data_IF_902701049633
#
_entry.id   IF_902701049633
#
_cell.length_a   1.000
_cell.length_b   1.000
_cell.length_c   1.000
_cell.angle_alpha   90.00
_cell.angle_beta   90.00
_cell.angle_gamma   90.00
#
_symmetry.space_group_name_H-M   'P 1'
#
loop_
_entity.id
_entity.type
_entity.pdbx_description
1 polymer ?
#
# COMPACT_ATOMS: atom_id res chain seq x y z
N UNK A 1 10.12 -11.63 17.67
CA UNK A 1 9.47 -11.82 18.74
C UNK A 1 11.31 -12.20 19.41
N UNK A 2 11.82 -11.75 20.55
CA UNK A 2 12.56 -12.11 21.71
C UNK A 2 12.30 -12.65 23.05
N UNK A 3 12.51 -13.83 23.14
CA UNK A 3 12.51 -14.39 25.30
C UNK A 3 13.57 -14.40 25.37
N UNK A 4 13.45 -14.13 26.81
CA UNK A 4 14.95 -13.85 27.47
C UNK A 4 14.35 -15.65 28.63
N UNK A 5 15.82 -16.40 28.65
CA UNK A 5 15.42 -17.38 29.73
C UNK A 5 17.19 -17.11 30.38
N UNK A 6 17.27 -18.26 31.72
CA UNK A 6 18.56 -18.63 32.18
C UNK A 6 19.18 -19.22 31.50
N UNK A 7 18.86 -20.11 30.77
CA UNK A 7 19.47 -20.80 29.40
C UNK A 7 19.61 -20.08 28.11
N UNK A 8 19.28 -19.36 27.84
CA UNK A 8 19.96 -17.72 26.70
C UNK A 8 18.76 -17.11 26.14
N UNK A 9 18.83 -16.65 24.92
CA UNK A 9 17.62 -16.03 23.98
C UNK A 9 17.09 -16.76 23.11
N UNK A 10 15.53 -16.90 23.06
CA UNK A 10 14.96 -17.32 21.86
C UNK A 10 14.27 -16.15 20.79
N UNK A 11 15.16 -15.74 19.88
CA UNK A 11 14.53 -15.39 19.15
C UNK A 11 13.57 -15.97 18.09
N UNK A 12 12.56 -15.32 17.68
CA UNK A 12 11.14 -15.88 16.83
C UNK A 12 10.87 -14.66 16.19
N UNK A 13 11.14 -14.84 14.25
CA UNK A 13 10.90 -14.04 13.46
C UNK A 13 9.89 -14.59 12.50
N UNK A 14 8.86 -14.69 12.50
CA UNK A 14 7.80 -14.75 11.72
C UNK A 14 8.03 -14.76 10.23
N UNK A 15 9.08 -13.64 9.68
CA UNK A 15 9.57 -13.27 8.24
C UNK A 15 10.34 -14.37 7.77
N UNK A 16 11.15 -14.95 8.63
CA UNK A 16 12.89 -15.52 7.96
C UNK A 16 12.25 -16.94 8.34
N UNK A 17 12.82 -17.29 7.09
CA UNK A 17 12.85 -19.34 6.78
C UNK A 17 13.59 -19.72 7.72
N UNK A 18 14.51 -19.45 8.55
CA UNK A 18 14.96 -20.01 9.79
C UNK A 18 14.70 -19.41 11.23
N UNK A 19 13.56 -18.81 10.88
CA UNK A 19 13.12 -18.01 12.49
C UNK A 19 12.85 -18.15 13.60
N UNK A 20 13.41 -19.32 13.99
CA UNK A 20 13.77 -19.46 15.57
C UNK A 20 14.70 -20.21 15.50
N UNK A 21 15.36 -18.85 16.53
CA UNK A 21 17.31 -18.75 16.88
C UNK A 21 17.31 -19.28 18.29
N UNK A 22 17.40 -20.08 18.58
CA UNK A 22 18.17 -19.85 20.04
C UNK A 22 19.55 -19.31 20.17
N UNK A 23 20.07 -19.09 20.83
CA UNK A 23 21.14 -18.37 21.41
C UNK A 23 21.58 -18.56 22.55
N UNK A 24 22.56 -19.26 22.80
CA UNK A 24 22.64 -20.03 24.34
C UNK A 24 22.93 -18.69 24.91
N UNK A 25 23.44 -19.12 26.82
CA UNK A 25 24.48 -17.73 26.94
C UNK A 25 25.51 -18.01 27.06
N UNK A 26 25.96 -18.72 26.74
CA UNK A 26 27.49 -19.30 26.32
C UNK A 26 28.11 -18.27 24.62
N UNK A 27 27.19 -17.94 23.72
CA UNK A 27 27.47 -17.78 22.37
C UNK A 27 27.19 -16.51 22.32
N UNK A 28 28.68 -15.65 21.95
CA UNK A 28 28.43 -14.26 21.82
C UNK A 28 28.26 -13.79 20.30
N UNK A 29 26.95 -12.56 19.76
CA UNK A 29 26.39 -12.78 18.89
C UNK A 29 27.69 -11.65 18.06
N UNK A 30 28.80 -12.19 17.12
CA UNK A 30 29.95 -11.74 16.45
C UNK A 30 31.17 -13.07 16.56
N UNK A 31 30.95 -13.85 17.59
CA UNK A 31 31.76 -15.03 17.42
C UNK A 31 32.21 -15.78 16.13
N UNK A 32 33.61 -16.28 15.70
CA UNK A 32 33.87 -16.81 14.60
C UNK A 32 33.26 -18.16 14.36
N UNK A 33 32.78 -18.63 15.75
CA UNK A 33 32.22 -19.64 15.86
C UNK A 33 30.56 -19.20 15.34
N UNK A 34 30.21 -18.56 16.32
CA UNK A 34 28.62 -18.14 15.35
C UNK A 34 27.98 -18.06 14.61
N UNK A 35 29.48 -17.52 13.13
CA UNK A 35 28.87 -17.24 12.21
C UNK A 35 29.20 -18.18 10.97
N UNK A 36 30.24 -19.29 11.68
CA UNK A 36 30.13 -20.57 10.70
C UNK A 36 29.35 -21.48 10.77
N UNK A 37 28.69 -21.42 12.22
CA UNK A 37 27.24 -22.37 12.31
C UNK A 37 26.43 -21.73 11.85
N UNK A 38 26.08 -21.22 11.48
CA UNK A 38 24.83 -19.83 10.91
C UNK A 38 25.07 -20.29 9.32
N UNK A 39 26.00 -19.99 8.97
CA UNK A 39 26.54 -20.25 7.53
C UNK A 39 26.10 -21.74 7.11
N UNK A 40 27.06 -22.85 7.85
CA UNK A 40 26.71 -24.32 7.63
C UNK A 40 24.81 -24.55 7.83
N UNK A 41 24.84 -24.02 8.95
CA UNK A 41 23.14 -24.01 8.93
C UNK A 41 21.90 -24.15 7.57
N UNK A 42 22.45 -23.01 7.16
CA UNK A 42 22.07 -21.69 6.02
C UNK A 42 21.95 -23.17 4.73
N UNK A 43 23.32 -23.30 4.67
CA UNK A 43 23.70 -24.46 3.78
C UNK A 43 22.72 -25.29 3.86
N UNK A 44 23.00 -26.03 4.82
CA UNK A 44 22.05 -27.02 4.80
C UNK A 44 20.41 -27.14 5.19
N UNK A 45 20.20 -25.96 5.00
CA UNK A 45 18.46 -25.86 4.76
C UNK A 45 17.83 -25.53 3.42
N UNK A 46 18.94 -25.27 2.66
CA UNK A 46 18.89 -23.95 1.54
C UNK A 46 18.30 -25.35 0.49
N UNK A 47 18.33 -26.64 0.00
CA UNK A 47 17.92 -27.53 -0.81
C UNK A 47 16.62 -27.57 -0.29
N UNK A 48 16.27 -27.87 1.07
CA UNK A 48 14.77 -27.89 1.09
C UNK A 48 14.21 -26.43 0.91
N UNK A 49 14.40 -25.45 1.40
CA UNK A 49 14.20 -23.94 1.30
C UNK A 49 13.34 -23.62 -0.53
N UNK A 50 14.36 -24.24 -1.31
CA UNK A 50 13.83 -24.28 -2.97
C UNK A 50 13.06 -25.23 -3.04
N UNK A 51 13.19 -26.19 -2.66
CA UNK A 51 11.52 -27.11 -3.05
C UNK A 51 10.22 -26.66 -2.37
N UNK A 52 10.48 -26.24 -1.15
CA UNK A 52 9.14 -25.86 -0.66
C UNK A 52 8.97 -24.43 -1.11
N UNK A 53 9.40 -23.56 -1.64
CA UNK A 53 9.30 -22.13 -2.48
C UNK A 53 8.27 -22.87 -4.03
N UNK A 54 8.86 -24.16 -4.28
CA UNK A 54 8.34 -24.17 -5.51
C UNK A 54 7.06 -24.91 -5.64
N UNK A 55 6.34 -25.22 -3.88
CA UNK A 55 5.03 -25.32 -3.08
C UNK A 55 4.19 -24.08 -2.51
N UNK A 56 4.70 -22.60 -2.99
CA UNK A 56 3.95 -22.03 -1.84
C UNK A 56 4.75 -21.46 -1.29
N UNK A 57 5.94 -21.92 -0.79
CA UNK A 57 6.46 -20.83 0.02
C UNK A 57 6.08 -21.49 1.60
N UNK A 58 6.95 -20.92 2.77
CA UNK A 58 7.15 -21.90 3.86
C UNK A 58 5.55 -21.73 4.99
N UNK A 59 5.20 -20.53 4.53
CA UNK A 59 3.67 -20.36 5.25
C UNK A 59 2.46 -21.16 4.45
N UNK A 60 2.53 -20.75 3.54
CA UNK A 60 1.07 -22.22 2.63
C UNK A 60 1.90 -23.31 3.12
N UNK A 61 2.73 -24.10 2.85
CA UNK A 61 2.88 -25.39 3.60
C UNK A 61 3.12 -25.35 5.10
N UNK A 62 3.59 -24.39 5.73
CA UNK A 62 3.18 -24.55 7.65
C UNK A 62 1.83 -24.75 7.62
N UNK A 63 0.73 -23.90 6.66
CA UNK A 63 -0.47 -23.96 7.16
C UNK A 63 -1.58 -25.44 6.70
N UNK A 64 -0.78 -25.62 5.46
CA UNK A 64 -1.08 -27.53 5.29
C UNK A 64 -0.35 -28.42 5.64
N UNK A 65 0.99 -28.05 6.41
CA UNK A 65 1.03 -29.08 7.76
C UNK A 65 -0.10 -29.55 8.90
N UNK A 66 -0.28 -27.86 8.96
CA UNK A 66 -1.30 -28.04 10.07
C UNK A 66 -2.08 -28.41 10.08
N UNK A 67 -3.21 -28.72 9.07
CA UNK A 67 -4.20 -28.46 8.62
C UNK A 67 -4.14 -30.56 8.74
N UNK A 68 -3.26 -30.98 7.64
CA UNK A 68 -2.70 -32.31 7.91
C UNK A 68 -2.67 -33.45 9.24
N UNK A 69 -1.71 -32.36 9.88
CA UNK A 69 -1.37 -32.82 11.33
C UNK A 69 -2.92 -32.79 12.07
N UNK A 70 -3.53 -32.29 11.97
CA UNK A 70 -4.19 -31.95 12.76
C UNK A 70 -5.95 -33.35 12.20
N UNK A 71 -5.64 -33.31 10.72
CA UNK A 71 -6.37 -34.08 10.42
C UNK A 71 -6.00 -36.02 10.72
N UNK A 72 -4.87 -35.76 10.45
CA UNK A 72 -4.13 -36.85 11.08
C UNK A 72 -4.21 -37.24 12.46
N UNK A 73 -3.99 -36.45 13.23
CA UNK A 73 -4.86 -36.71 14.68
C UNK A 73 -6.12 -36.88 15.22
N UNK A 74 -7.32 -36.17 14.37
CA UNK A 74 -8.63 -36.44 14.39
C UNK A 74 -8.70 -38.24 13.79
N UNK A 75 -7.85 -38.83 12.83
CA UNK A 75 -8.10 -39.63 11.97
C UNK A 75 -7.38 -40.78 13.16
N UNK A 76 -6.62 -40.78 14.21
CA UNK A 76 -6.20 -42.07 14.60
C UNK A 76 -4.68 -42.25 14.34
N UNK A 77 -4.18 -41.30 13.35
CA UNK A 77 -3.03 -42.00 12.68
C UNK A 77 -1.78 -41.51 13.54
N UNK A 78 -1.33 -40.41 14.53
CA UNK A 78 -0.54 -39.62 14.93
C UNK A 78 -1.13 -39.42 16.01
N UNK A 79 -0.64 -39.40 17.06
CA UNK A 79 -0.72 -38.47 18.63
C UNK A 79 -0.36 -37.27 18.32
N UNK A 80 -1.47 -36.15 18.76
CA UNK A 80 -0.26 -34.58 18.75
C UNK A 80 0.00 -34.57 19.93
N UNK A 81 1.64 -34.23 19.27
CA UNK A 81 2.75 -33.47 20.01
C UNK A 81 2.67 -32.31 20.64
N UNK A 82 1.62 -31.92 20.91
CA UNK A 82 0.79 -30.52 21.58
C UNK A 82 -0.39 -31.10 22.12
N UNK A 83 -0.57 -30.89 23.53
CA UNK A 83 -1.80 -30.88 24.51
C UNK A 83 -1.79 -29.58 24.75
N UNK A 84 -3.33 -29.53 25.33
CA UNK A 84 -4.21 -28.32 25.72
C UNK A 84 -3.47 -27.08 26.64
N UNK A 85 -2.68 -28.05 27.16
CA UNK A 85 -1.46 -27.39 28.37
C UNK A 85 -0.48 -26.31 27.61
N UNK A 86 0.17 -26.95 26.49
CA UNK A 86 1.05 -26.14 25.89
C UNK A 86 0.34 -25.00 25.21
N UNK A 87 -0.82 -25.31 24.45
CA UNK A 87 -1.83 -24.30 24.07
C UNK A 87 -2.28 -23.06 25.16
N UNK A 88 -2.32 -23.30 25.77
CA UNK A 88 -2.45 -22.55 27.40
C UNK A 88 -1.30 -21.86 27.63
N UNK A 89 0.39 -22.33 27.08
CA UNK A 89 1.30 -21.63 28.03
C UNK A 89 1.33 -20.88 26.71
N UNK A 90 1.47 -21.26 25.28
CA UNK A 90 1.85 -20.34 24.14
C UNK A 90 0.82 -18.97 24.63
N UNK A 91 -0.28 -19.42 24.92
CA UNK A 91 -1.60 -17.71 25.19
C UNK A 91 -1.12 -16.94 26.40
N UNK A 92 -0.65 -17.63 27.67
CA UNK A 92 -0.27 -16.68 28.60
C UNK A 92 1.25 -15.86 27.95
N UNK A 93 1.83 -16.83 27.71
CA UNK A 93 2.97 -16.28 26.89
C UNK A 93 2.87 -15.00 25.96
N UNK A 94 1.92 -15.35 25.20
CA UNK A 94 1.89 -13.88 24.38
C UNK A 94 1.21 -12.90 25.07
N UNK A 95 0.48 -13.20 25.62
CA UNK A 95 -0.62 -12.45 27.03
C UNK A 95 0.38 -11.20 27.55
N UNK A 96 1.46 -12.25 28.35
CA UNK A 96 2.47 -11.24 29.22
C UNK A 96 3.15 -10.56 28.12
N UNK A 97 3.76 -11.22 27.13
CA UNK A 97 4.59 -10.43 26.25
C UNK A 97 3.90 -8.61 25.77
N UNK A 98 2.39 -9.11 25.72
CA UNK A 98 1.76 -7.99 24.58
C UNK A 98 1.71 -6.72 26.42
N UNK A 99 1.19 -6.64 27.32
CA UNK A 99 1.24 -6.17 28.30
C UNK A 99 2.06 -6.15 29.04
N UNK A 100 3.57 -6.46 28.78
CA UNK A 100 4.87 -6.10 29.02
C UNK A 100 5.30 -4.58 27.86
N UNK A 101 5.02 -4.93 27.04
CA UNK A 101 5.04 -4.02 25.64
C UNK A 101 4.32 -2.55 26.11
N UNK A 102 3.28 -2.54 26.85
CA UNK A 102 1.72 -2.05 26.79
C UNK A 102 2.70 -0.77 28.10
N UNK A 103 2.90 -1.90 29.15
CA UNK A 103 3.38 -1.02 30.31
C UNK A 103 4.57 -1.01 30.27
N UNK A 104 5.42 -1.07 29.37
CA UNK A 104 7.31 -0.83 29.49
C UNK A 104 7.98 -1.89 30.70
N UNK A 105 7.64 -2.41 31.83
CA UNK A 105 7.96 -3.10 32.30
C UNK A 105 7.99 -4.64 31.96
N UNK A 106 9.27 -5.55 32.33
CA UNK A 106 9.19 -6.99 32.36
C UNK A 106 8.04 -7.63 33.77
N UNK A 107 7.42 -8.50 33.15
CA UNK A 107 6.44 -9.17 33.44
C UNK A 107 6.69 -10.81 33.24
N UNK A 108 6.35 -11.28 34.32
CA UNK A 108 6.53 -13.02 34.65
C UNK A 108 5.05 -13.64 33.53
N UNK A 109 5.33 -14.51 32.85
CA UNK A 109 4.22 -15.70 32.07
C UNK A 109 3.39 -15.50 33.56
N UNK A 110 3.71 -16.00 34.54
CA UNK A 110 2.52 -16.55 35.58
C UNK A 110 2.00 -15.13 36.18
N UNK A 111 2.23 -13.72 36.17
CA UNK A 111 1.81 -12.73 36.37
C UNK A 111 0.94 -12.24 35.44
N UNK A 112 0.58 -12.91 33.82
CA UNK A 112 -0.34 -12.32 32.74
C UNK A 112 -1.71 -12.79 32.77
N UNK A 113 -2.72 -11.46 32.79
CA UNK A 113 -3.74 -11.74 33.04
C UNK A 113 -4.73 -13.13 32.34
N UNK A 114 -5.67 -13.26 33.02
CA UNK A 114 -6.19 -14.22 32.35
C UNK A 114 -7.46 -14.15 31.81
N UNK A 115 -8.04 -12.53 32.00
CA UNK A 115 -9.21 -11.87 30.91
C UNK A 115 -8.37 -11.01 30.18
N UNK A 116 -8.93 -10.53 28.82
CA UNK A 116 -8.78 -9.33 28.11
C UNK A 116 -9.68 -8.48 28.32
N UNK A 117 -9.19 -7.81 29.28
CA UNK A 117 -10.00 -6.30 29.50
C UNK A 117 -9.11 -5.43 29.44
N UNK A 118 -9.32 -5.44 28.12
CA UNK A 118 -8.66 -4.37 27.44
C UNK A 118 -8.49 -3.53 25.95
N UNK A 119 -9.81 -3.91 25.25
CA UNK A 119 -10.29 -2.46 24.23
C UNK A 119 -11.69 -2.81 24.52
N UNK A 120 -12.70 -2.45 25.58
CA UNK A 120 -13.73 -1.97 25.62
C UNK A 120 -13.70 -0.79 26.35
N UNK A 121 -14.82 0.25 25.87
CA UNK A 121 -14.37 1.56 27.12
C UNK A 121 -13.21 2.88 26.64
N UNK A 122 -13.55 2.85 25.48
CA UNK A 122 -13.90 4.36 24.57
C UNK A 122 -14.15 4.76 22.89
N UNK A 123 -15.22 4.34 23.21
CA UNK A 123 -16.28 4.94 21.72
C UNK A 123 -17.51 4.92 22.52
N UNK A 124 -17.65 6.41 23.30
CA UNK A 124 -19.21 6.56 23.56
C UNK A 124 -19.89 6.63 21.46
N UNK A 125 -20.52 5.88 21.29
CA UNK A 125 -21.46 5.94 20.01
C UNK A 125 -21.93 7.62 20.11
N UNK A 126 -21.30 8.30 19.04
CA UNK A 126 -21.61 9.75 19.02
C UNK A 126 -23.22 9.64 18.06
N UNK A 127 -24.30 10.32 18.77
CA UNK A 127 -24.93 10.29 18.42
C UNK A 127 -25.24 11.25 17.07
N UNK A 128 -25.81 10.18 15.74
CA UNK A 128 -26.20 10.48 14.54
C UNK A 128 -27.22 11.64 14.83
N UNK A 129 -26.70 12.90 14.54
CA UNK A 129 -27.18 13.72 14.23
C UNK A 129 -27.62 13.68 12.96
N UNK A 130 -28.96 13.66 12.01
CA UNK A 130 -28.64 13.76 10.53
C UNK A 130 -29.25 14.99 10.49
N UNK A 131 -29.19 16.20 10.63
CA UNK A 131 -29.19 17.32 10.16
C UNK A 131 -27.79 18.40 9.74
N UNK A 132 -26.44 17.66 9.99
CA UNK A 132 -25.04 18.01 9.24
C UNK A 132 -24.28 16.84 8.31
N UNK A 133 -24.02 17.07 7.15
CA UNK A 133 -23.67 16.19 6.74
C UNK A 133 -21.85 16.02 6.84
N UNK A 134 -21.49 14.40 6.71
CA UNK A 134 -19.85 14.55 6.86
C UNK A 134 -19.19 15.84 6.45
N UNK A 135 -17.72 15.79 6.72
CA UNK A 135 -17.03 17.14 6.38
C UNK A 135 -16.37 16.20 5.01
N UNK A 136 -15.96 15.02 4.85
CA UNK A 136 -15.15 14.29 4.05
C UNK A 136 -15.82 13.10 3.84
N UNK A 137 -16.32 12.71 2.28
CA UNK A 137 -16.42 11.19 2.13
C UNK A 137 -14.89 10.68 1.09
N UNK A 138 -14.36 9.72 1.97
CA UNK A 138 -13.19 8.75 1.41
C UNK A 138 -14.14 7.57 0.81
N UNK A 139 -13.65 7.84 -0.34
CA UNK A 139 -13.73 6.75 -1.47
C UNK A 139 -12.64 5.84 -1.97
N UNK A 140 -13.23 4.46 -1.28
CA UNK A 140 -12.32 3.33 -1.58
C UNK A 140 -13.28 2.20 -2.30
N UNK A 141 -12.28 1.96 -3.30
CA UNK A 141 -12.61 0.81 -4.83
C UNK A 141 -11.80 -0.34 -4.23
N UNK A 142 -12.96 -2.19 -4.35
CA UNK A 142 -12.72 -2.88 -4.09
C UNK A 142 -13.16 -3.88 -4.85
N UNK A 143 -12.06 -4.22 -6.28
CA UNK A 143 -12.53 -4.63 -7.14
C UNK A 143 -12.73 -6.56 -6.93
N UNK A 144 -11.95 -6.90 -6.38
CA UNK A 144 -11.64 -8.41 -5.57
C UNK A 144 -12.46 -8.50 -3.83
N UNK A 145 -12.18 -7.38 -3.16
CA UNK A 145 -11.96 -8.16 -1.66
C UNK A 145 -11.87 -6.72 -0.96
N UNK A 146 -13.09 -6.73 -0.15
CA UNK A 146 -12.70 -5.34 0.90
C UNK A 146 -11.34 -5.92 2.66
N UNK A 147 -11.30 -7.00 1.98
CA UNK A 147 -9.97 -7.45 3.31
C UNK A 147 -8.60 -7.02 2.59
N UNK A 148 -8.81 -6.52 1.03
CA UNK A 148 -7.49 -5.51 0.73
C UNK A 148 -7.24 -4.32 1.18
N UNK A 149 -8.70 -3.25 1.83
CA UNK A 149 -8.99 -2.78 2.10
C UNK A 149 -8.29 -2.23 3.83
N UNK A 150 -8.14 -3.10 4.26
CA UNK A 150 -8.10 -3.14 6.18
C UNK A 150 -6.84 -2.36 6.35
N UNK A 151 -5.74 -2.47 5.86
CA UNK A 151 -4.95 -1.28 6.23
C UNK A 151 -4.98 -0.06 6.21
N UNK A 152 -5.64 0.45 4.84
CA UNK A 152 -5.85 1.47 4.47
C UNK A 152 -7.07 1.74 5.64
N UNK A 153 -8.02 1.18 5.53
CA UNK A 153 -9.22 1.60 6.97
C UNK A 153 -8.02 1.53 8.03
N UNK A 154 -7.77 1.02 8.38
CA UNK A 154 -6.96 1.02 9.88
C UNK A 154 -6.37 2.86 9.98
N UNK A 155 -5.89 3.01 9.03
CA UNK A 155 -5.56 4.54 8.68
C UNK A 155 -5.91 5.56 8.99
N UNK A 156 -7.33 5.23 7.51
CA UNK A 156 -8.42 6.31 8.09
C UNK A 156 -8.93 6.21 9.33
N UNK A 157 -9.28 5.36 10.08
CA UNK A 157 -9.93 4.89 11.34
C UNK A 157 -9.30 5.91 12.54
N UNK A 158 -7.64 6.34 12.15
CA UNK A 158 -7.06 6.78 12.89
C UNK A 158 -7.09 8.56 13.01
N UNK A 159 -7.66 8.96 11.68
CA UNK A 159 -7.98 10.16 11.13
C UNK A 159 -8.69 10.90 12.66
N UNK A 160 -7.78 12.34 12.72
CA UNK A 160 -8.20 12.92 13.72
C UNK A 160 -10.11 13.37 14.10
N UNK A 161 -10.11 13.46 12.70
CA UNK A 161 -11.76 13.60 11.89
C UNK A 161 -12.16 12.44 11.57
N UNK A 162 -12.04 11.41 12.23
CA UNK A 162 -13.04 10.17 11.62
C UNK A 162 -14.81 9.88 11.40
N UNK A 163 -15.13 10.61 12.95
CA UNK A 163 -16.14 10.58 13.36
C UNK A 163 -16.98 11.46 12.66
N UNK A 164 -16.25 12.53 11.51
CA UNK A 164 -17.23 12.78 10.64
C UNK A 164 -16.39 12.63 9.45
N UNK A 165 -16.41 11.84 9.02
CA UNK A 165 -15.93 10.83 7.73
C UNK A 165 -16.81 9.81 7.65
N UNK A 166 -17.85 10.21 6.00
CA UNK A 166 -18.07 8.81 5.23
C UNK A 166 -17.37 8.06 4.86
N UNK A 167 -17.20 7.00 4.53
CA UNK A 167 -16.69 5.32 4.09
C UNK A 167 -17.56 5.37 2.73
N UNK A 168 -17.04 5.13 1.86
CA UNK A 168 -18.12 4.95 0.57
C UNK A 168 -16.90 3.79 -0.13
N UNK A 169 -17.55 2.35 0.11
CA UNK A 169 -16.57 1.04 -0.13
C UNK A 169 -17.57 0.84 -1.52
N UNK A 170 -16.97 1.12 -2.57
CA UNK A 170 -17.08 0.54 -4.14
C UNK A 170 -16.88 -0.95 -4.57
N UNK A 171 -17.90 -1.71 -4.45
CA UNK A 171 -17.83 -3.13 -4.91
C UNK A 171 -18.42 -3.63 -5.78
N UNK A 172 -18.19 -4.99 -6.07
CA UNK A 172 -19.05 -5.80 -7.46
C UNK A 172 -20.47 -6.15 -6.49
N UNK A 173 -20.39 -6.64 -5.23
CA UNK A 173 -21.66 -7.57 -5.08
C UNK A 173 -21.80 -7.54 -3.44
N UNK A 174 -22.87 -6.07 -2.91
CA UNK A 174 -22.53 -6.08 -1.73
C UNK A 174 -22.66 -7.05 -0.82
N UNK A 175 -23.28 -8.19 -0.79
CA UNK A 175 -23.19 -9.76 0.41
C UNK A 175 -22.17 -10.07 0.76
N UNK A 176 -20.91 -8.83 -0.12
CA UNK A 176 -19.86 -9.59 0.55
C UNK A 176 -19.25 -8.48 1.50
N UNK A 177 -19.84 -7.83 2.06
CA UNK A 177 -19.80 -6.58 3.00
C UNK A 177 -20.45 -6.91 4.21
N UNK A 178 -19.44 -6.70 5.28
CA UNK A 178 -20.46 -7.08 6.45
C UNK A 178 -20.00 -5.43 6.93
N UNK A 179 -21.29 -4.72 7.27
CA UNK A 179 -21.42 -3.42 7.98
C UNK A 179 -20.86 -3.63 9.54
N UNK A 180 -20.75 -4.19 10.04
CA UNK A 180 -20.80 -4.72 11.41
C UNK A 180 -19.21 -4.65 12.16
N UNK A 181 -18.37 -4.66 11.18
CA UNK A 181 -16.97 -4.58 11.28
C UNK A 181 -16.51 -3.34 12.16
N UNK A 182 -15.89 -3.83 13.06
CA UNK A 182 -16.02 -2.81 14.57
C UNK A 182 -14.72 -1.85 14.46
N UNK A 183 -14.12 -1.66 13.05
CA UNK A 183 -13.33 -0.51 12.49
C UNK A 183 -14.18 0.75 11.64
N UNK A 184 -15.02 0.09 11.50
CA UNK A 184 -16.32 0.90 10.99
C UNK A 184 -17.03 1.80 12.00
N UNK A 185 -17.49 1.57 12.87
CA UNK A 185 -17.76 2.19 14.26
C UNK A 185 -17.38 3.69 14.22
N UNK A 186 -16.31 3.98 14.48
CA UNK A 186 -15.69 5.10 14.57
C UNK A 186 -16.14 6.54 13.22
N UNK A 187 -16.47 5.90 12.12
CA UNK A 187 -16.91 7.18 11.01
C UNK A 187 -18.18 7.53 11.17
N UNK A 188 -18.51 8.45 10.38
CA UNK A 188 -19.94 9.17 10.48
C UNK A 188 -20.81 8.00 10.19
N UNK A 189 -20.00 7.32 9.19
CA UNK A 189 -21.14 6.59 8.46
C UNK A 189 -20.60 6.03 7.39
N UNK A 190 -21.01 4.54 6.76
CA UNK A 190 -20.82 3.77 5.74
C UNK A 190 -21.51 3.55 4.82
N UNK A 191 -21.48 3.49 3.48
CA UNK A 191 -21.95 3.24 2.45
C UNK A 191 -21.14 2.69 1.39
N UNK A 192 -22.04 1.25 1.54
CA UNK A 192 -21.73 -0.06 0.15
C UNK A 192 -22.34 0.76 -0.94
N UNK A 193 -22.05 0.45 -2.41
CA UNK A 193 -21.99 1.12 -3.66
C UNK A 193 -21.88 -0.30 -4.18
N UNK A 194 -22.87 -1.09 -4.82
CA UNK A 194 -22.66 -2.21 -5.73
C UNK A 194 -22.79 -1.36 -7.22
N UNK A 195 -21.51 -2.40 -7.89
CA UNK A 195 -21.65 -1.75 -9.70
C UNK A 195 -21.23 -2.58 -10.71
N UNK A 196 -21.56 -4.03 -9.86
CA UNK A 196 -21.12 -5.43 -10.55
C UNK A 196 -19.60 -5.30 -11.14
N UNK A 197 -19.03 -6.18 -11.90
CA UNK A 197 -18.04 -6.29 -12.44
C UNK A 197 -17.19 -4.84 -12.31
N UNK A 198 -16.05 -4.83 -11.86
CA UNK A 198 -15.40 -3.45 -11.38
C UNK A 198 -14.52 -3.57 -12.60
N UNK A 199 -14.61 -3.20 -14.22
CA UNK A 199 -13.19 -3.57 -14.86
C UNK A 199 -12.43 -2.37 -15.06
N UNK A 200 -12.45 -1.37 -14.12
CA UNK A 200 -11.32 0.02 -14.08
C UNK A 200 -11.63 0.45 -12.78
N UNK A 201 -10.81 0.99 -11.80
CA UNK A 201 -10.46 1.78 -10.93
C UNK A 201 -11.47 3.06 -10.87
N UNK A 202 -11.50 3.61 -12.55
CA UNK A 202 -11.97 4.95 -12.75
C UNK A 202 -14.04 5.01 -12.57
N UNK A 203 -14.07 3.40 -13.33
CA UNK A 203 -15.94 3.50 -12.54
C UNK A 203 -15.91 3.07 -11.30
N UNK A 204 -15.01 2.34 -10.34
CA UNK A 204 -15.23 2.55 -9.17
C UNK A 204 -15.60 3.93 -8.33
N UNK A 205 -14.43 4.38 -8.33
CA UNK A 205 -14.16 6.05 -8.22
C UNK A 205 -15.77 6.97 -8.88
N UNK A 206 -15.87 7.21 -9.87
CA UNK A 206 -17.20 7.63 -10.40
C UNK A 206 -18.55 7.32 -9.72
N UNK A 207 -18.47 5.97 -9.56
CA UNK A 207 -19.28 5.61 -8.82
C UNK A 207 -20.12 5.93 -7.05
N UNK A 208 -18.27 5.74 -6.60
CA UNK A 208 -18.66 6.45 -5.48
C UNK A 208 -18.20 7.88 -5.43
N UNK A 209 -18.28 8.65 -6.23
CA UNK A 209 -18.33 10.04 -6.37
C UNK A 209 -20.05 10.58 -6.34
N UNK A 210 -20.89 9.69 -7.44
CA UNK A 210 -22.33 10.28 -7.20
C UNK A 210 -22.83 9.84 -6.18
N UNK A 211 -22.25 8.54 -5.45
CA UNK A 211 -23.50 8.14 -4.05
C UNK A 211 -22.32 8.88 -3.03
N UNK A 212 -21.55 9.52 -3.06
CA UNK A 212 -21.04 9.99 -1.72
C UNK A 212 -22.08 11.35 -1.10
N UNK A 213 -22.18 11.72 0.10
CA UNK A 213 -23.04 12.43 0.67
C UNK A 213 -22.35 13.66 1.43
N UNK A 214 -20.90 14.04 1.13
CA UNK A 214 -20.06 15.12 1.80
C UNK A 214 -19.62 15.97 0.25
N UNK A 215 -20.01 16.89 0.91
CA UNK A 215 -19.33 17.85 -0.18
C UNK A 215 -17.92 17.83 -0.94
N UNK A 216 -17.07 17.28 0.40
CA UNK A 216 -15.91 17.03 -0.23
C UNK A 216 -15.63 15.40 -0.29
N UNK A 217 -15.22 15.29 -1.53
CA UNK A 217 -14.40 13.46 -1.69
C UNK A 217 -13.17 13.63 -2.08
N UNK A 218 -12.76 12.31 -0.97
CA UNK A 218 -11.00 12.23 -1.69
C UNK A 218 -11.32 10.53 -1.86
N UNK A 219 -10.50 10.62 -2.80
CA UNK A 219 -10.01 8.81 -3.71
C UNK A 219 -8.98 8.82 -2.84
N UNK A 220 -9.21 7.34 -2.62
CA UNK A 220 -7.91 6.78 -1.74
C UNK A 220 -7.79 5.00 -2.54
N UNK A 221 -6.39 4.74 -2.16
CA UNK A 221 -5.52 3.36 -2.82
C UNK A 221 -5.63 2.57 -1.03
N UNK A 222 -5.94 0.91 -1.97
CA UNK A 222 -5.47 -0.18 -0.98
C UNK A 222 -4.08 -0.06 -0.12
N UNK A 223 -3.12 0.36 -0.88
CA UNK A 223 -1.99 0.86 -0.39
C UNK A 223 -1.26 1.48 -0.75
N UNK A 224 -2.44 2.86 -0.27
CA UNK A 224 -1.85 4.01 0.12
C UNK A 224 -1.79 4.82 1.54
N UNK A 225 -1.29 4.82 2.35
CA UNK A 225 -1.65 4.68 4.01
C UNK A 225 -1.65 6.30 4.69
N UNK A 226 -3.03 7.10 4.76
CA UNK A 226 -2.37 8.49 5.14
C UNK A 226 -2.04 8.41 6.49
N UNK A 227 -1.32 9.39 7.06
CA UNK A 227 -1.17 10.06 8.38
C UNK A 227 -2.28 10.51 9.31
N UNK A 228 -2.48 10.40 10.60
CA UNK A 228 -3.32 10.42 11.42
C UNK A 228 -4.38 12.18 11.18
N UNK A 229 -3.49 13.05 10.75
CA UNK A 229 -3.93 14.31 10.17
C UNK A 229 -3.95 15.00 8.69
N UNK A 230 -3.97 13.70 8.12
CA UNK A 230 -4.27 14.39 6.41
C UNK A 230 -5.66 14.43 6.13
N UNK A 231 -6.66 13.78 6.88
CA UNK A 231 -7.63 14.40 6.40
C UNK A 231 -8.04 15.52 6.75
N UNK A 232 -7.93 16.18 7.76
CA UNK A 232 -8.39 17.37 8.70
C UNK A 232 -7.24 18.60 7.89
N UNK A 233 -6.24 18.42 7.37
CA UNK A 233 -5.43 18.83 6.53
C UNK A 233 -6.04 19.15 5.08
N UNK A 234 -6.38 17.78 4.18
CA UNK A 234 -7.39 18.28 3.26
C UNK A 234 -8.30 19.15 3.34
N UNK A 235 -9.03 18.80 4.54
CA UNK A 235 -10.68 19.63 4.47
C UNK A 235 -10.21 21.17 4.78
N UNK A 236 -9.39 21.55 5.71
CA UNK A 236 -8.67 22.80 6.16
C UNK A 236 -8.46 23.65 4.79
N UNK A 237 -7.72 22.96 4.26
CA UNK A 237 -7.16 23.51 2.62
C UNK A 237 -8.50 23.57 1.50
N UNK A 238 -9.49 23.07 1.44
CA UNK A 238 -10.51 23.14 1.31
C UNK A 238 -11.47 24.50 1.71
N UNK A 239 -10.76 24.72 2.68
CA UNK A 239 -11.88 26.29 2.94
C UNK A 239 -11.41 27.82 2.15
N UNK A 240 -10.23 27.12 1.46
CA UNK A 240 -9.96 28.31 0.03
C UNK A 240 -10.80 27.86 -1.42
N UNK A 241 -10.57 28.17 -2.35
CA UNK A 241 -11.49 27.89 -3.44
C UNK A 241 -10.83 27.00 -4.13
N UNK A 242 -10.28 26.48 -4.24
CA UNK A 242 -9.39 25.04 -4.80
C UNK A 242 -10.31 24.26 -4.94
N UNK A 243 -10.30 23.64 -6.53
CA UNK A 243 -11.05 22.76 -7.05
C UNK A 243 -10.76 21.19 -6.51
N UNK A 244 -9.70 21.26 -6.33
CA UNK A 244 -9.04 20.03 -5.72
C UNK A 244 -7.94 20.20 -4.76
N UNK A 245 -7.66 19.42 -3.77
CA UNK A 245 -6.29 19.46 -2.93
C UNK A 245 -5.52 17.98 -2.82
N UNK A 246 -4.06 18.04 -3.36
CA UNK A 246 -3.56 16.70 -3.08
C UNK A 246 -2.62 16.26 -1.60
N UNK A 247 -2.40 15.04 -1.43
CA UNK A 247 -1.41 15.33 -0.17
C UNK A 247 -0.08 15.53 -0.79
N UNK A 248 0.77 15.44 0.01
CA UNK A 248 2.22 14.97 0.03
C UNK A 248 2.33 13.47 -0.05
N UNK A 249 3.18 13.01 -0.95
CA UNK A 249 3.80 11.38 -0.86
C UNK A 249 4.98 11.11 -0.11
N UNK A 250 5.01 10.33 0.71
CA UNK A 250 6.03 9.44 1.12
C UNK A 250 5.96 7.87 0.50
N UNK A 251 7.27 7.56 0.78
CA UNK A 251 7.55 5.82 0.20
C UNK A 251 7.29 5.36 2.05
N UNK A 252 6.54 4.08 1.69
CA UNK A 252 5.95 3.43 2.93
C UNK A 252 6.67 2.79 3.61
N UNK A 253 7.64 1.90 2.19
CA UNK A 253 8.49 0.73 2.72
C UNK A 253 9.89 1.11 2.16
N UNK A 254 11.00 1.94 3.12
CA UNK A 254 12.12 2.67 2.61
C UNK A 254 13.07 1.95 2.50
N UNK A 255 13.28 0.59 3.24
CA UNK A 255 14.34 -0.50 3.73
C UNK A 255 14.76 -0.77 2.39
N UNK A 256 14.13 -1.18 0.79
CA UNK A 256 14.66 -1.32 -0.24
C UNK A 256 14.29 -0.12 -1.34
N UNK A 257 16.50 0.07 -1.93
CA UNK A 257 16.73 0.93 -2.68
C UNK A 257 15.39 0.58 -3.96
N UNK A 258 15.05 -0.09 -4.50
CA UNK A 258 14.07 -0.63 -5.62
C UNK A 258 12.55 0.40 -5.10
N UNK A 259 12.03 0.28 -4.13
CA UNK A 259 10.97 0.34 -3.71
C UNK A 259 11.31 2.22 -3.70
N UNK A 260 12.56 2.79 -3.24
CA UNK A 260 12.81 4.35 -3.69
C UNK A 260 12.44 4.53 -4.77
N UNK A 261 13.46 3.62 -5.62
CA UNK A 261 13.41 3.97 -7.11
C UNK A 261 12.09 4.03 -8.02
N UNK A 262 11.48 3.19 -7.54
CA UNK A 262 9.56 2.79 -8.00
C UNK A 262 9.20 4.12 -7.65
N UNK A 263 9.03 4.72 -6.21
CA UNK A 263 8.52 5.79 -5.59
C UNK A 263 9.00 7.17 -6.60
N UNK A 264 10.26 7.21 -6.79
CA UNK A 264 10.67 8.47 -6.92
C UNK A 264 9.93 8.85 -8.54
N UNK A 265 10.54 7.41 -9.44
CA UNK A 265 10.07 7.10 -11.09
C UNK A 265 8.72 7.61 -10.80
N UNK A 266 7.71 7.22 -10.38
CA UNK A 266 6.25 7.63 -9.92
C UNK A 266 5.52 8.98 -9.16
N UNK A 267 6.03 9.14 -7.78
CA UNK A 267 5.66 10.20 -7.43
C UNK A 267 6.50 11.15 -6.81
N UNK A 268 7.43 11.20 -7.32
CA UNK A 268 8.77 12.48 -7.01
C UNK A 268 8.56 13.58 -7.41
N UNK A 269 7.12 13.93 -8.17
CA UNK A 269 6.57 15.15 -8.04
C UNK A 269 5.85 16.05 -6.96
N UNK A 270 5.58 14.92 -6.27
CA UNK A 270 4.52 15.26 -5.36
C UNK A 270 5.15 15.10 -3.78
N UNK A 271 6.52 14.52 -3.85
CA UNK A 271 7.35 14.07 -2.93
C UNK A 271 8.21 15.50 -2.13
N UNK A 272 8.39 15.37 -0.79
CA UNK A 272 9.48 16.35 -0.02
C UNK A 272 9.47 17.69 -0.42
N UNK A 273 7.90 18.47 -0.59
CA UNK A 273 7.43 19.21 -0.98
C UNK A 273 8.02 20.14 0.68
N UNK A 274 8.46 21.41 0.62
CA UNK A 274 8.28 21.60 1.93
C UNK A 274 7.19 22.90 2.65
N UNK A 275 6.46 23.53 1.44
CA UNK A 275 5.20 24.34 1.63
C UNK A 275 4.04 24.11 0.81
N UNK A 276 3.11 24.00 0.97
CA UNK A 276 2.20 24.23 0.00
C UNK A 276 2.25 24.76 -1.51
N UNK A 277 2.02 24.06 -2.34
CA UNK A 277 1.69 24.85 -3.56
C UNK A 277 1.02 24.64 -4.64
N UNK A 278 0.73 25.75 -5.82
CA UNK A 278 0.00 25.33 -6.70
C UNK A 278 -0.08 24.46 -7.89
N UNK A 279 -0.25 23.66 -8.61
CA UNK A 279 0.44 22.90 -8.98
C UNK A 279 -0.59 22.49 -10.66
N UNK A 280 -0.07 22.19 -12.05
CA UNK A 280 -0.53 21.65 -12.36
C UNK A 280 -1.47 20.23 -12.55
N UNK A 281 -1.18 19.43 -11.59
CA UNK A 281 -1.71 17.99 -11.41
C UNK A 281 -1.15 17.74 -10.11
N UNK A 282 -2.56 16.64 -9.42
CA UNK A 282 -2.07 16.20 -8.12
C UNK A 282 -2.19 14.51 -8.47
N UNK A 283 -1.60 14.05 -7.36
CA UNK A 283 -1.73 12.08 -7.15
C UNK A 283 -2.91 12.00 -7.04
N UNK A 284 -3.27 11.49 -8.44
CA UNK A 284 -4.81 11.71 -8.98
C UNK A 284 -5.54 10.73 -8.02
N UNK A 285 -5.46 9.45 -7.73
CA UNK A 285 -6.10 8.70 -6.61
C UNK A 285 -5.77 8.71 -5.51
N UNK A 286 -5.03 9.81 -4.81
CA UNK A 286 -5.09 10.41 -3.51
C UNK A 286 -5.59 12.29 -3.28
N UNK A 287 -6.16 12.48 -4.36
CA UNK A 287 -6.61 13.61 -4.34
C UNK A 287 -7.58 13.91 -3.78
N UNK A 288 -8.39 15.13 -3.07
CA UNK A 288 -9.30 15.39 -2.57
C UNK A 288 -10.36 16.91 -3.38
N UNK A 289 -11.02 16.40 -3.68
CA UNK A 289 -12.16 17.32 -4.60
C UNK A 289 -13.17 17.84 -3.85
N UNK A 290 -13.62 18.70 -4.44
CA UNK A 290 -14.82 19.37 -3.99
C UNK A 290 -15.80 19.04 -5.46
N UNK A 291 -17.19 17.81 -4.45
CA UNK A 291 -18.24 16.82 -5.07
C UNK A 291 -18.44 17.35 -6.30
N UNK A 292 -18.92 18.26 -6.43
CA UNK A 292 -20.10 19.00 -7.07
C UNK A 292 -19.38 19.25 -8.72
N UNK A 293 -17.77 20.06 -8.29
CA UNK A 293 -17.06 20.45 -9.87
C UNK A 293 -16.78 18.80 -10.45
N UNK A 294 -16.73 17.84 -9.61
CA UNK A 294 -16.49 16.63 -10.53
C UNK A 294 -17.85 16.10 -11.09
N UNK A 295 -19.01 16.22 -10.65
CA UNK A 295 -19.87 15.68 -11.13
C UNK A 295 -20.71 16.57 -12.23
N UNK A 296 -19.72 17.39 -12.10
CA UNK A 296 -20.13 18.69 -13.26
C UNK A 296 -19.98 18.04 -15.34
N UNK A 297 -19.33 16.50 -14.65
CA UNK A 297 -18.94 16.37 -15.84
C UNK A 297 -19.95 14.99 -16.52
N UNK A 298 -20.98 15.00 -15.42
CA UNK A 298 -21.97 14.33 -15.63
C UNK A 298 -21.57 12.65 -16.26
N UNK A 299 -21.64 12.39 -17.48
CA UNK A 299 -21.50 10.86 -18.15
C UNK A 299 -19.86 10.58 -18.72
N UNK A 300 -19.48 11.85 -18.59
CA UNK A 300 -17.23 11.75 -18.89
C UNK A 300 -16.97 11.56 -17.62
N UNK A 301 -17.42 11.54 -16.20
CA UNK A 301 -16.59 11.70 -15.21
C UNK A 301 -15.60 10.47 -15.08
N UNK A 302 -16.02 9.21 -15.54
CA UNK A 302 -15.78 8.01 -15.52
C UNK A 302 -14.33 8.00 -16.47
N UNK A 303 -14.21 8.35 -17.57
CA UNK A 303 -13.35 8.55 -18.61
C UNK A 303 -12.35 9.59 -17.96
N UNK A 304 -12.77 10.75 -17.63
CA UNK A 304 -11.76 11.72 -16.83
C UNK A 304 -10.96 11.09 -15.53
N UNK A 305 -11.53 10.28 -15.06
CA UNK A 305 -10.65 10.14 -13.84
C UNK A 305 -9.85 8.58 -14.19
N UNK A 306 -9.86 7.99 -15.55
CA UNK A 306 -9.19 6.78 -16.38
C UNK A 306 -7.77 7.45 -16.40
N UNK A 307 -7.84 9.49 -16.40
CA UNK A 307 -6.32 9.99 -16.50
C UNK A 307 -6.54 11.23 -16.03
N UNK A 308 -6.45 11.03 -14.76
CA UNK A 308 -6.75 12.44 -13.65
C UNK A 308 -5.82 13.33 -13.90
N UNK A 309 -4.60 13.35 -14.33
CA UNK A 309 -3.60 14.22 -14.92
C UNK A 309 -4.50 15.12 -16.12
N UNK A 310 -5.35 14.71 -17.33
CA UNK A 310 -6.27 15.22 -17.75
C UNK A 310 -6.98 15.96 -17.43
N UNK A 311 -7.91 14.97 -16.71
CA UNK A 311 -9.02 15.80 -15.71
C UNK A 311 -8.48 17.42 -15.12
N UNK A 312 -7.15 16.99 -14.35
CA UNK A 312 -6.79 18.39 -13.33
C UNK A 312 -6.51 19.50 -14.39
N UNK A 313 -5.63 19.23 -15.80
CA UNK A 313 -5.52 19.91 -16.58
C UNK A 313 -7.17 20.71 -17.56
N UNK A 314 -7.71 20.12 -17.56
CA UNK A 314 -9.18 20.53 -17.70
C UNK A 314 -9.86 21.54 -16.81
N UNK A 315 -9.46 21.40 -15.32
CA UNK A 315 -9.74 22.10 -14.14
C UNK A 315 -9.17 23.48 -14.88
N UNK A 316 -7.78 23.09 -14.71
CA UNK A 316 -7.19 24.49 -14.54
C UNK A 316 -7.26 25.29 -15.93
N UNK A 317 -7.82 24.44 -17.20
CA UNK A 317 -8.38 25.44 -18.45
C UNK A 317 -9.69 25.94 -18.05
N UNK A 318 -10.71 25.46 -16.97
CA UNK A 318 -11.84 26.24 -16.59
C UNK A 318 -11.36 27.11 -15.36
N UNK A 319 -10.38 27.42 -15.44
CA UNK A 319 -9.60 28.36 -13.87
C UNK A 319 -9.97 28.24 -12.76
N UNK A 320 -10.02 26.78 -12.81
CA UNK A 320 -9.90 26.29 -11.29
C UNK A 320 -8.32 26.27 -10.53
N UNK A 321 -8.42 26.16 -9.57
CA UNK A 321 -7.16 26.31 -9.04
C UNK A 321 -6.58 24.95 -7.89
N UNK A 322 -5.48 24.14 -7.98
CA UNK A 322 -5.29 22.93 -7.47
C UNK A 322 -3.91 23.29 -6.66
N UNK A 323 -3.91 22.56 -5.61
CA UNK A 323 -3.36 23.06 -4.71
C UNK A 323 -2.40 21.32 -3.74
N UNK A 324 -1.05 21.29 -3.90
CA UNK A 324 -0.18 20.23 -2.72
C UNK A 324 -0.26 20.33 -1.81
N UNK A 325 -1.09 20.35 -0.58
CA UNK A 325 -0.68 20.39 0.51
C UNK A 325 -0.11 19.44 1.80
N UNK A 326 0.86 19.99 1.85
CA UNK A 326 2.28 19.48 2.88
C UNK A 326 1.88 18.87 3.74
N UNK A 327 0.46 18.89 4.35
CA UNK A 327 0.01 19.12 5.99
C UNK A 327 -0.23 17.51 5.90
N UNK A 328 -1.18 17.23 4.71
CA UNK A 328 -1.50 16.02 4.36
C UNK A 328 -0.57 14.70 4.01
N UNK A 329 -0.22 14.20 4.42
CA UNK A 329 0.55 13.37 4.17
C UNK A 329 0.05 11.99 3.92
N UNK A 330 0.47 10.54 2.68
CA UNK A 330 0.53 9.54 3.13
C UNK A 330 1.48 8.85 2.25
N UNK A 331 1.24 7.51 2.90
CA UNK A 331 2.56 6.91 2.52
C UNK A 331 2.27 5.94 1.91
N UNK A 332 2.85 6.10 0.49
CA UNK A 332 2.74 5.32 -0.93
C UNK A 332 3.54 3.32 -0.59
N UNK A 333 3.06 1.99 -0.52
CA UNK A 333 3.65 1.18 -0.97
C UNK A 333 4.20 0.96 -2.28
N UNK A 334 5.52 1.03 -2.59
CA UNK A 334 5.89 0.73 -3.11
C UNK A 334 6.64 -0.52 -3.74
N UNK A 335 6.96 -1.18 -5.16
CA UNK A 335 7.35 -2.57 -5.20
C UNK A 335 9.23 -2.72 -5.25
N UNK A 336 9.16 -3.78 -3.80
CA UNK A 336 10.85 -4.12 -3.18
C UNK A 336 11.36 -5.09 -4.08
N UNK A 337 11.20 -5.59 -5.08
CA UNK A 337 11.69 -6.81 -5.67
C UNK A 337 11.60 -6.70 -7.37
N UNK A 338 13.23 -6.15 -7.13
CA UNK A 338 13.56 -6.70 -8.59
C UNK A 338 12.78 -6.90 -10.03
N UNK A 339 12.37 -8.44 -9.52
CA UNK A 339 11.96 -9.45 -10.49
C UNK A 339 10.41 -9.39 -11.14
N UNK A 340 10.26 -8.40 -9.78
CA UNK A 340 8.49 -7.65 -9.75
C UNK A 340 8.53 -6.46 -10.55
N UNK A 341 9.02 -5.67 -10.26
CA UNK A 341 9.27 -4.27 -10.50
C UNK A 341 9.85 -3.85 -12.22
N UNK A 342 10.90 -4.67 -12.57
CA UNK A 342 11.40 -4.57 -13.71
C UNK A 342 10.30 -4.91 -14.87
N UNK A 343 9.73 -5.95 -15.18
CA UNK A 343 8.29 -5.92 -15.85
C UNK A 343 7.53 -4.61 -15.60
N UNK A 344 6.74 -4.37 -14.67
CA UNK A 344 5.65 -3.16 -14.19
C UNK A 344 6.50 -2.16 -14.90
N UNK A 345 8.12 -1.74 -15.03
CA UNK A 345 8.31 -0.50 -15.58
C UNK A 345 8.08 -0.44 -17.33
N UNK A 346 8.31 -1.66 -17.59
CA UNK A 346 8.33 -2.12 -19.32
C UNK A 346 7.13 -1.93 -19.90
N UNK A 347 6.15 -2.42 -19.13
CA UNK A 347 4.49 -2.27 -19.26
C UNK A 347 4.24 -1.22 -19.13
N UNK A 348 4.18 -0.93 -18.33
CA UNK A 348 3.84 0.61 -17.81
C UNK A 348 4.42 1.67 -19.13
N UNK A 349 6.03 1.40 -19.64
CA UNK A 349 6.27 2.22 -20.49
C UNK A 349 5.85 1.92 -21.78
N UNK A 350 5.69 0.80 -22.12
CA UNK A 350 4.80 0.11 -23.04
C UNK A 350 3.31 0.74 -23.76
N UNK A 351 2.69 0.72 -22.64
CA UNK A 351 1.10 1.52 -22.70
C UNK A 351 1.32 2.96 -22.66
N UNK A 352 2.27 3.72 -22.62
CA UNK A 352 2.86 5.02 -22.59
C UNK A 352 2.65 5.43 -23.53
N UNK A 353 3.88 4.47 -24.30
CA UNK A 353 4.11 4.98 -25.52
C UNK A 353 3.53 4.90 -26.59
N UNK A 354 2.27 3.55 -26.68
CA UNK A 354 1.21 3.55 -27.68
C UNK A 354 0.01 4.41 -27.46
N UNK A 355 0.18 4.86 -25.93
CA UNK A 355 -1.52 5.80 -25.98
C UNK A 355 -0.55 7.12 -26.28
N UNK A 356 0.62 7.55 -26.50
CA UNK A 356 1.31 8.81 -26.58
C UNK A 356 1.25 8.53 -28.34
N UNK A 357 1.83 7.49 -29.45
CA UNK A 357 2.20 7.35 -30.35
C UNK A 357 0.29 7.45 -31.26
N UNK A 358 -0.82 7.03 -30.83
CA UNK A 358 -1.51 6.46 -31.49
C UNK A 358 -2.28 7.51 -32.51
N UNK A 359 -1.86 8.45 -32.50
CA UNK A 359 -2.27 9.56 -33.97
C UNK A 359 -1.29 9.49 -34.88
N UNK A 360 0.08 9.15 -34.55
CA UNK A 360 1.10 9.50 -34.80
C UNK A 360 1.36 9.04 -36.29
N UNK A 361 2.05 9.52 -36.98
CA UNK A 361 2.81 8.86 -38.30
C UNK A 361 3.91 8.37 -38.30
N UNK A 362 4.03 7.24 -39.57
CA UNK A 362 5.49 6.49 -39.17
C UNK A 362 6.85 7.23 -39.05
N UNK A 363 6.72 7.97 -40.07
CA UNK A 363 7.95 9.10 -39.48
C UNK A 363 7.77 9.08 -38.11
N UNK A 364 7.44 9.96 -37.45
CA UNK A 364 7.18 10.25 -36.78
C UNK A 364 7.49 9.28 -35.01
N UNK A 365 6.75 8.22 -35.32
CA UNK A 365 6.88 6.83 -34.71
C UNK A 365 8.16 6.37 -34.89
N UNK A 366 8.75 6.30 -36.09
CA UNK A 366 10.23 6.06 -35.57
C UNK A 366 11.47 6.84 -34.99
N UNK A 367 11.52 8.21 -35.35
CA UNK A 367 12.11 9.64 -34.94
C UNK A 367 12.11 9.18 -33.15
N UNK A 368 10.99 8.78 -32.34
CA UNK A 368 10.28 9.20 -31.07
C UNK A 368 11.07 8.03 -30.84
N UNK A 369 11.06 6.67 -31.20
CA UNK A 369 11.73 5.02 -31.23
C UNK A 369 13.12 5.32 -31.26
N UNK A 370 13.56 6.39 -32.43
CA UNK A 370 15.33 6.34 -31.63
C UNK A 370 16.03 7.13 -31.02
N UNK A 371 14.67 8.15 -30.41
CA UNK A 371 15.43 9.15 -29.51
C UNK A 371 15.04 8.23 -28.11
N UNK A 372 14.56 7.38 -28.22
CA UNK A 372 13.79 6.39 -26.94
C UNK A 372 15.24 6.24 -25.77
N UNK A 373 16.12 6.11 -25.80
CA UNK A 373 17.37 5.77 -25.37
C UNK A 373 17.95 7.41 -24.50
N UNK A 374 17.37 8.34 -24.99
CA UNK A 374 17.80 9.74 -24.73
C UNK A 374 16.24 9.51 -23.01
N UNK A 375 15.20 8.83 -23.05
CA UNK A 375 14.31 9.30 -21.88
C UNK A 375 15.01 9.07 -20.52
N UNK A 376 15.67 8.34 -19.78
CA UNK A 376 16.06 7.83 -19.06
C UNK A 376 17.27 8.76 -18.49
N UNK A 377 17.69 9.59 -19.19
CA UNK A 377 18.52 10.50 -18.80
C UNK A 377 17.85 11.98 -18.82
N UNK A 378 17.03 12.25 -19.34
CA UNK A 378 15.46 13.44 -19.52
C UNK A 378 15.26 12.79 -17.75
N UNK A 379 14.28 12.07 -17.73
CA UNK A 379 14.03 11.23 -16.38
C UNK A 379 14.75 11.44 -15.14
N UNK A 380 15.77 10.85 -15.44
CA UNK A 380 16.82 11.02 -14.13
C UNK A 380 16.75 12.54 -13.62
N UNK A 381 17.25 13.18 -14.50
CA UNK A 381 17.73 14.74 -14.43
C UNK A 381 16.80 15.60 -13.97
N UNK A 382 15.22 15.45 -14.04
CA UNK A 382 14.20 15.74 -13.26
C UNK A 382 13.76 14.74 -11.99
N UNK A 383 13.87 13.16 -11.99
CA UNK A 383 14.07 13.30 -10.48
C UNK A 383 15.60 13.51 -9.67
N UNK A 384 16.34 13.60 -9.86
CA UNK A 384 17.31 13.85 -9.11
C UNK A 384 17.04 15.43 -8.56
N UNK A 385 16.02 16.70 -10.07
CA UNK A 385 15.54 17.48 -8.93
C UNK A 385 14.55 17.30 -7.48
N UNK A 386 13.86 16.36 -7.85
CA UNK A 386 12.54 15.83 -6.86
C UNK A 386 13.16 15.45 -5.68
N UNK A 387 14.39 14.63 -5.53
CA UNK A 387 15.12 14.06 -4.70
C UNK A 387 15.64 15.12 -3.72
N UNK A 388 16.38 15.53 -4.49
CA UNK A 388 17.52 17.06 -3.84
C UNK A 388 16.25 17.77 -2.82
N UNK A 389 14.98 17.50 -2.60
CA UNK A 389 14.53 19.06 -2.44
C UNK A 389 14.40 18.46 -0.85
N UNK A 390 14.08 17.35 -0.16
CA UNK A 390 14.29 16.60 0.75
C UNK A 390 14.66 15.68 1.57
N UNK A 391 15.85 14.53 0.08
CA UNK A 391 16.72 13.77 0.50
C UNK A 391 17.80 14.07 0.58
N UNK A 392 18.89 12.92 0.81
CA UNK A 392 20.40 13.17 0.94
C UNK A 392 21.18 12.87 -0.18
N UNK A 393 22.43 13.36 -0.84
CA UNK A 393 22.95 13.02 -1.57
C UNK A 393 23.25 11.02 -1.23
N UNK A 394 23.62 10.70 -0.43
CA UNK A 394 23.78 9.63 -0.20
C UNK A 394 22.47 8.57 -0.62
N UNK A 395 21.13 8.69 -0.36
CA UNK A 395 20.27 8.24 -0.64
C UNK A 395 20.17 7.92 -2.33
N UNK A 396 20.41 9.39 -3.10
CA UNK A 396 20.33 9.20 -4.31
C UNK A 396 21.12 8.29 -4.83
N UNK A 397 22.78 8.16 -4.61
CA UNK A 397 23.48 7.33 -5.21
C UNK A 397 23.72 5.54 -4.85
N UNK A 398 22.66 5.80 -3.66
CA UNK A 398 22.17 4.29 -3.25
C UNK A 398 21.13 3.81 -4.14
N UNK A 399 20.12 4.85 -4.63
CA UNK A 399 19.17 4.02 -5.25
C UNK A 399 19.64 4.43 -7.34
N UNK A 400 20.51 5.29 -7.19
CA UNK A 400 21.03 5.15 -8.57
C UNK A 400 20.94 4.33 -9.50
N UNK A 401 21.26 2.74 -9.35
CA UNK A 401 21.34 1.50 -10.09
C UNK A 401 19.64 1.19 -10.08
N UNK A 402 19.14 1.07 -9.38
CA UNK A 402 17.76 0.98 -9.75
C UNK A 402 16.82 1.98 -10.23
N UNK A 403 17.48 3.62 -10.42
CA UNK A 403 16.66 4.51 -11.47
C UNK A 403 17.20 4.13 -12.51
N UNK A 404 18.40 4.28 -12.56
CA UNK A 404 18.99 3.43 -14.32
C UNK A 404 17.66 2.72 -14.96
N UNK A 405 18.04 1.26 -14.39
CA UNK A 405 17.57 0.15 -14.68
C UNK A 405 16.16 0.24 -14.95
N UNK A 406 15.44 0.95 -13.86
CA UNK A 406 13.97 1.00 -14.20
C UNK A 406 13.59 2.01 -15.22
N UNK A 407 14.54 3.23 -15.14
CA UNK A 407 14.03 4.06 -16.99
C UNK A 407 14.21 3.45 -17.63
N UNK A 408 15.43 2.79 -18.27
CA UNK A 408 16.23 2.08 -19.30
C UNK A 408 15.08 0.99 -19.68
N UNK A 409 14.71 0.38 -18.49
CA UNK A 409 13.33 -0.80 -18.97
C UNK A 409 12.23 0.12 -19.77
N UNK A 410 11.69 0.86 -18.97
CA UNK A 410 10.58 1.64 -18.79
C UNK A 410 10.93 2.72 -20.75
N UNK A 411 12.27 3.38 -21.03
CA UNK A 411 12.00 3.85 -21.91
C UNK A 411 12.03 2.41 -23.29
N UNK A 412 12.31 1.04 -23.12
CA UNK A 412 12.72 0.63 -23.72
C UNK A 412 11.12 0.23 -24.21
N UNK A 413 10.46 -0.12 -22.77
CA UNK A 413 8.76 0.06 -23.15
C UNK A 413 8.28 0.79 -24.17
N UNK A 414 8.36 2.02 -23.90
CA UNK A 414 7.68 3.19 -24.47
C UNK A 414 8.23 3.09 -26.29
N UNK A 415 9.36 2.47 -26.28
CA UNK A 415 9.90 2.75 -27.77
C UNK A 415 8.81 1.59 -28.11
N UNK A 416 8.96 0.74 -28.07
CA UNK A 416 7.68 -1.07 -28.03
C UNK A 416 7.05 -0.21 -28.04
N UNK A 417 5.94 0.49 -27.38
CA UNK A 417 4.85 0.94 -27.29
C UNK A 417 4.52 1.91 -29.01
N UNK A 418 5.38 2.70 -28.77
CA UNK A 418 5.17 3.83 -30.01
C UNK A 418 5.71 2.99 -31.38
N UNK A 419 6.17 2.01 -31.85
CA UNK A 419 6.28 1.54 -32.96
C UNK A 419 5.49 0.50 -32.96
N UNK A 420 4.82 -0.57 -32.22
CA UNK A 420 3.82 -1.98 -32.31
C UNK A 420 2.91 -2.02 -31.57
N UNK A 421 2.59 -0.60 -30.48
CA UNK A 421 1.32 -0.31 -29.45
C UNK A 421 1.77 -1.16 -28.22
N UNK A 422 0.37 -1.33 -27.59
CA UNK A 422 -0.23 -2.01 -26.23
C UNK A 422 0.05 -3.51 -25.75
N UNK A 423 -0.01 -4.11 -26.93
CA UNK A 423 0.11 -5.58 -26.90
C UNK A 423 -0.74 -5.91 -25.44
N UNK A 424 -0.71 -6.62 -25.17
CA UNK A 424 -1.45 -7.40 -23.68
C UNK A 424 -0.77 -6.43 -22.58
N UNK A 425 0.19 -5.27 -22.55
CA UNK A 425 0.71 -5.02 -21.99
C UNK A 425 -0.76 -4.19 -20.73
N UNK A 426 -1.45 -3.55 -21.16
CA UNK A 426 -3.00 -3.14 -20.29
C UNK A 426 -2.79 -4.62 -19.23
N UNK A 427 -3.67 -5.64 -19.80
CA UNK A 427 -3.85 -6.45 -18.69
C UNK A 427 -2.95 -7.20 -17.81
N UNK A 428 -1.21 -6.89 -18.06
CA UNK A 428 -0.35 -7.05 -17.23
C UNK A 428 0.05 -6.18 -16.01
N UNK A 429 -0.62 -4.80 -16.91
CA UNK A 429 -0.73 -3.61 -15.62
C UNK A 429 -1.72 -3.46 -14.43
N UNK A 430 -2.94 -3.88 -14.88
CA UNK A 430 -4.16 -4.09 -14.30
C UNK A 430 -3.89 -5.48 -12.95
N UNK A 431 -3.00 -6.54 -13.20
CA UNK A 431 -2.90 -7.40 -12.58
C UNK A 431 -1.99 -7.40 -11.20
N UNK A 432 -0.54 -5.71 -12.07
CA UNK A 432 -0.06 -5.58 -11.03
C UNK A 432 -0.71 -4.71 -9.91
N UNK A 433 -1.66 -3.86 -10.10
CA UNK A 433 -2.59 -2.70 -9.48
C UNK A 433 -3.37 -3.19 -8.46
N UNK A 434 -4.35 -4.30 -8.93
CA UNK A 434 -5.37 -5.24 -7.91
C UNK A 434 -4.31 -6.22 -6.82
N UNK A 435 -3.37 -6.47 -7.60
CA UNK A 435 -2.58 -7.59 -6.68
C UNK A 435 -1.17 -7.29 -6.01
N UNK A 436 -0.91 -5.64 -5.82
CA UNK A 436 0.12 -5.39 -5.51
C UNK A 436 0.60 -5.41 -4.32
N UNK A 437 -0.36 -6.19 -3.41
CA UNK A 437 -0.27 -6.30 -2.22
C UNK A 437 0.36 -7.88 -1.78
N UNK A 438 0.14 -8.50 -3.23
CA UNK A 438 0.71 -10.16 -2.75
C UNK A 438 2.30 -9.62 -3.44
N UNK A 439 3.24 -9.09 -3.69
CA UNK A 439 4.43 -8.83 -4.73
C UNK A 439 4.98 -7.43 -3.90
N UNK A 440 4.71 -7.40 -2.66
CA UNK A 440 5.58 -6.57 -1.80
C UNK A 440 5.83 -6.76 -0.17
N UNK A 441 6.82 -6.58 0.62
CA UNK A 441 6.99 -6.76 1.54
C UNK A 441 6.87 -5.77 2.59
#
# INVERSE_FOLDING_TARGET
>A
MELYGSLGSLLVDFYLFDGIVFNPTDLFPGSLKFRLSKSLQSALLLPGAIRRMRRGGDYLLSYRNMWQDFVDSIAGKKPSDFNLQDSIHAIKTSSATLESVRTGHLMYVSEAPREFTGISHMVSAAPTNPAIPPLLSAIMVAPESVQNLQQTLRHLSRQSIAHQMEIVVVLPNRESFTENDSIFSCFYGIKAVEVGKITSIARGYAAGIRNATSRLVVLTEDHSFPEARWAEALVAAHQRPFAAVGPQLRNANPDFMVSWADFYIAYGEWADQRSPISTRHLPGHNSCYKRQILLEYGNQLERMLEAESVLHWDLKQKGHQLLLETNAITHHMNFSYWRMWIPVQFHAGRTFGANRAHDWSWSRRLLFSIASPLIPFIRLRRIYFHIRRGQSLILFLKMLPALVVGLFFNAFGQMTGTLFGEGASPDKAEMYEFNRMRYIR
#
